data_IF_872743050507
#
_entry.id   IF_872743050507
#
_cell.length_a   1.000
_cell.length_b   1.000
_cell.length_c   1.000
_cell.angle_alpha   90.00
_cell.angle_beta   90.00
_cell.angle_gamma   90.00
#
_symmetry.space_group_name_H-M   'P 1'
#
loop_
_entity.id
_entity.type
_entity.pdbx_description
1 polymer ?
#
# COMPACT_ATOMS: atom_id res chain seq x y z
N UNK A 1 -29.67 7.05 -1.65
CA UNK A 1 -28.13 6.52 -0.91
C UNK A 1 -27.18 6.37 -1.87
N UNK A 2 -26.81 8.19 -2.56
CA UNK A 2 -25.99 8.65 -3.17
C UNK A 2 -24.41 8.04 -2.70
N UNK A 3 -24.19 6.40 -3.84
CA UNK A 3 -22.78 5.98 -3.97
C UNK A 3 -21.72 7.43 -4.96
N UNK A 4 -21.77 8.29 -4.30
CA UNK A 4 -21.12 9.47 -4.75
C UNK A 4 -20.01 9.99 -4.00
N UNK A 5 -19.13 9.31 -3.92
CA UNK A 5 -17.36 9.91 -3.48
C UNK A 5 -16.19 8.86 -4.46
N UNK A 6 -15.86 8.95 -4.99
CA UNK A 6 -14.73 8.93 -5.82
C UNK A 6 -13.60 10.06 -5.36
N UNK A 7 -12.37 9.05 -5.55
CA UNK A 7 -11.34 10.31 -5.74
C UNK A 7 -11.72 11.14 -6.84
N UNK A 8 -12.22 12.16 -6.14
CA UNK A 8 -12.56 13.01 -7.29
C UNK A 8 -11.10 13.81 -8.38
N UNK A 9 -11.54 13.73 -9.16
CA UNK A 9 -10.50 14.84 -10.18
C UNK A 9 -10.40 16.43 -9.46
N UNK A 10 -10.85 16.79 -8.71
CA UNK A 10 -10.96 17.90 -8.04
C UNK A 10 -9.46 18.97 -7.79
N UNK A 11 -8.22 17.97 -7.77
CA UNK A 11 -7.03 19.01 -7.27
C UNK A 11 -6.41 17.81 -6.12
N UNK A 12 -5.16 18.35 -6.32
CA UNK A 12 -3.95 17.69 -5.72
C UNK A 12 -3.86 17.39 -4.16
N UNK A 13 -5.08 17.89 -3.79
CA UNK A 13 -5.53 18.54 -2.15
C UNK A 13 -6.02 16.78 -1.94
N UNK A 14 -6.13 15.27 -2.71
CA UNK A 14 -6.42 14.18 -2.18
C UNK A 14 -5.72 13.47 -1.89
N UNK A 15 -4.44 13.99 -2.01
CA UNK A 15 -3.15 12.46 -1.69
C UNK A 15 -2.36 12.78 -0.72
N UNK A 16 -3.04 13.49 0.08
CA UNK A 16 -2.75 13.59 1.65
C UNK A 16 -3.63 12.50 2.88
N UNK A 17 -4.60 12.94 2.32
CA UNK A 17 -5.57 11.80 3.11
C UNK A 17 -5.53 10.58 1.96
N UNK A 18 -4.72 10.28 0.81
CA UNK A 18 -4.49 9.02 0.82
C UNK A 18 -3.32 8.27 1.07
N UNK A 19 -2.80 9.15 1.00
CA UNK A 19 -1.50 8.87 1.53
C UNK A 19 -1.54 8.51 3.14
N UNK A 20 -2.07 9.12 3.75
CA UNK A 20 -2.42 8.88 5.52
C UNK A 20 -3.20 7.51 5.50
N UNK A 21 -4.21 6.94 4.75
CA UNK A 21 -5.08 5.67 4.64
C UNK A 21 -3.41 5.00 4.61
N UNK A 22 -3.26 4.97 3.41
CA UNK A 22 -1.61 3.84 3.38
C UNK A 22 -0.94 3.78 4.40
N UNK A 23 -0.53 4.65 5.43
CA UNK A 23 0.50 4.33 6.16
C UNK A 23 -0.24 4.33 7.07
N UNK A 24 -1.42 4.24 7.14
CA UNK A 24 -2.67 3.84 8.36
C UNK A 24 -2.71 2.41 7.92
N UNK A 25 -2.60 1.76 6.95
CA UNK A 25 -3.32 0.70 7.05
C UNK A 25 -1.65 -0.32 6.67
N UNK A 26 -0.32 0.33 6.27
CA UNK A 26 0.92 -0.45 6.42
C UNK A 26 1.10 -0.35 7.86
N UNK A 27 1.24 0.57 8.87
CA UNK A 27 1.23 0.11 10.24
C UNK A 27 0.44 -0.21 10.59
N UNK A 28 -0.68 -0.78 10.43
CA UNK A 28 -1.87 -2.15 11.08
C UNK A 28 -1.13 -3.55 10.80
N UNK A 29 -0.47 -3.44 9.07
CA UNK A 29 0.14 -4.55 9.01
C UNK A 29 1.48 -5.31 9.96
N UNK A 30 2.33 -3.72 10.07
CA UNK A 30 3.33 -3.90 11.12
C UNK A 30 3.04 -4.51 12.10
N UNK A 31 2.25 -4.01 13.18
CA UNK A 31 1.70 -4.26 14.26
C UNK A 31 1.15 -5.85 13.91
N UNK A 32 0.45 -6.22 13.34
CA UNK A 32 -0.60 -7.35 13.20
C UNK A 32 0.61 -8.69 13.14
N UNK A 33 1.62 -8.18 11.76
CA UNK A 33 2.80 -9.40 11.99
C UNK A 33 3.86 -9.41 13.16
N UNK A 34 4.05 -8.08 13.76
CA UNK A 34 4.44 -8.37 15.09
C UNK A 34 4.38 -9.18 16.38
N UNK A 35 2.67 -9.85 16.14
CA UNK A 35 2.07 -10.05 16.84
C UNK A 35 1.48 -11.53 16.69
N UNK A 36 2.08 -11.97 15.02
CA UNK A 36 1.47 -13.14 14.70
C UNK A 36 0.43 -13.19 14.39
N UNK A 37 -0.74 -12.15 14.40
CA UNK A 37 -2.09 -12.37 14.45
C UNK A 37 -2.63 -13.01 13.19
N UNK A 38 -2.07 -12.70 12.05
CA UNK A 38 -2.20 -12.71 10.40
C UNK A 38 -1.72 -14.29 10.19
N UNK A 39 -0.26 -13.58 9.44
CA UNK A 39 0.63 -14.62 8.90
C UNK A 39 2.28 -14.86 9.63
N UNK A 40 2.23 -15.78 10.14
CA UNK A 40 3.75 -15.98 10.54
C UNK A 40 4.66 -15.75 9.40
N UNK A 41 5.17 -14.99 8.86
CA UNK A 41 6.07 -14.53 8.39
C UNK A 41 7.51 -13.67 8.61
N UNK A 42 8.29 -14.94 8.63
CA UNK A 42 9.62 -14.35 9.32
C UNK A 42 10.28 -13.59 8.50
N UNK A 43 10.51 -13.77 6.85
CA UNK A 43 10.82 -12.70 6.02
C UNK A 43 10.33 -11.54 6.38
N UNK A 44 8.88 -11.20 5.99
CA UNK A 44 8.05 -10.19 6.30
C UNK A 44 8.71 -9.35 7.73
N UNK A 45 9.27 -10.18 8.83
CA UNK A 45 9.39 -9.92 10.02
C UNK A 45 11.13 -9.33 9.52
N UNK A 46 11.46 -9.88 8.85
CA UNK A 46 13.22 -9.61 8.64
C UNK A 46 13.06 -8.49 7.55
N UNK A 47 12.09 -8.10 6.71
CA UNK A 47 12.17 -6.73 6.13
C UNK A 47 12.01 -5.68 6.93
N UNK A 48 11.19 -5.94 7.49
CA UNK A 48 10.68 -4.44 8.48
C UNK A 48 12.29 -4.22 9.66
N UNK A 49 12.45 -5.38 10.52
CA UNK A 49 13.58 -5.24 11.19
C UNK A 49 15.13 -4.84 10.81
N UNK A 50 15.40 -5.64 9.29
CA UNK A 50 16.52 -5.10 8.85
C UNK A 50 16.75 -3.76 8.06
N UNK A 51 15.64 -3.35 7.18
CA UNK A 51 15.04 -1.76 6.47
C UNK A 51 14.45 -1.12 6.86
N UNK A 52 14.21 -1.13 8.06
CA UNK A 52 13.08 -0.19 8.79
C UNK A 52 12.36 0.44 8.15
N UNK A 53 12.32 2.00 8.19
CA UNK A 53 11.84 3.26 7.43
C UNK A 53 11.66 2.95 6.08
N UNK A 54 13.32 2.40 5.83
CA UNK A 54 13.38 2.42 4.19
C UNK A 54 12.13 1.03 3.64
N UNK A 55 11.74 -0.31 4.42
CA UNK A 55 10.64 -0.74 4.30
C UNK A 55 9.57 -0.35 3.98
N UNK A 56 9.44 0.29 5.18
CA UNK A 56 7.81 0.91 5.27
C UNK A 56 7.28 2.02 4.20
N UNK A 57 8.44 2.75 3.74
CA UNK A 57 8.35 3.54 2.98
C UNK A 57 8.49 3.09 1.42
N UNK A 58 8.89 1.66 0.93
CA UNK A 58 9.13 1.63 -0.29
C UNK A 58 7.45 0.81 -0.30
N UNK A 59 6.82 0.35 0.57
CA UNK A 59 5.58 -0.25 0.60
C UNK A 59 4.35 0.31 0.81
N UNK A 60 4.56 1.71 1.49
CA UNK A 60 3.42 2.86 1.33
C UNK A 60 3.75 3.45 -0.27
N UNK A 61 5.06 3.77 -0.62
CA UNK A 61 5.20 4.69 -1.94
C UNK A 61 4.49 3.32 -3.18
N UNK A 62 4.80 2.10 -2.90
CA UNK A 62 4.42 1.33 -4.36
C UNK A 62 2.98 1.60 -4.05
N UNK A 63 2.28 1.46 -3.13
CA UNK A 63 0.85 1.84 -3.21
C UNK A 63 0.21 2.62 -3.52
N UNK A 64 0.95 3.36 -3.38
CA UNK A 64 0.20 5.01 -3.50
C UNK A 64 0.40 5.20 -5.61
N UNK A 65 1.75 4.32 -5.81
CA UNK A 65 1.83 4.53 -7.45
C UNK A 65 0.28 3.53 -7.72
N UNK A 66 -0.30 2.36 -7.02
CA UNK A 66 -0.79 1.81 -7.47
C UNK A 66 -2.27 2.22 -7.53
N UNK A 67 -2.55 3.17 -6.49
CA UNK A 67 -3.80 3.60 -6.62
C UNK A 67 -3.87 4.90 -7.63
N UNK A 68 -3.03 5.46 -7.74
CA UNK A 68 -2.93 6.66 -8.80
C UNK A 68 -2.95 5.69 -9.97
N UNK A 69 -1.99 4.57 -10.25
CA UNK A 69 -2.31 4.30 -11.75
C UNK A 69 -3.97 3.50 -11.68
N UNK A 70 -4.28 2.94 -10.73
CA UNK A 70 -5.70 2.95 -10.81
C UNK A 70 -6.68 3.51 -11.05
N UNK A 71 -6.11 4.97 -10.73
CA UNK A 71 -7.46 6.33 -11.24
C UNK A 71 -7.36 6.39 -12.24
N UNK A 72 -5.81 6.52 -12.51
CA UNK A 72 -5.74 6.80 -13.97
C UNK A 72 -5.97 5.86 -15.36
N UNK A 73 -6.46 4.34 -14.86
CA UNK A 73 -7.13 3.32 -16.05
C UNK A 73 -8.55 3.73 -15.68
N UNK A 74 -9.03 3.55 -14.58
CA UNK A 74 -10.38 4.11 -14.01
C UNK A 74 -11.33 4.78 -15.10
N UNK A 75 -10.27 6.65 -15.20
CA UNK A 75 -10.59 7.49 -16.21
C UNK A 75 -11.03 6.84 -17.29
N UNK A 76 -9.98 6.46 -17.98
CA UNK A 76 -9.54 5.81 -19.26
C UNK A 76 -10.81 4.93 -20.12
N UNK A 77 -11.16 3.78 -18.60
CA UNK A 77 -11.70 2.84 -19.16
C UNK A 77 -13.25 2.69 -19.37
N UNK A 78 -13.71 4.48 -19.58
CA UNK A 78 -14.94 4.28 -19.63
C UNK A 78 -16.10 3.52 -18.62
N UNK A 79 -15.62 3.28 -17.06
CA UNK A 79 -16.23 2.92 -16.56
C UNK A 79 -16.87 4.00 -15.33
N UNK A 80 -17.74 3.18 -14.94
CA UNK A 80 -19.05 4.21 -14.19
C UNK A 80 -18.01 4.71 -12.74
N UNK A 81 -17.52 6.02 -12.55
CA UNK A 81 -16.53 6.53 -11.28
C UNK A 81 -17.20 6.15 -10.04
N UNK A 82 -17.16 5.24 -9.60
CA UNK A 82 -17.68 4.46 -8.13
C UNK A 82 -16.10 3.79 -7.40
N UNK A 83 -16.70 3.29 -6.19
CA UNK A 83 -15.62 2.93 -5.02
C UNK A 83 -15.49 1.66 -5.51
N UNK A 84 -15.89 0.63 -5.95
CA UNK A 84 -16.10 -0.79 -6.07
C UNK A 84 -14.95 -0.80 -8.05
N UNK A 85 -15.29 0.23 -8.96
CA UNK A 85 -15.01 0.18 -9.67
C UNK A 85 -12.94 0.86 -9.52
N UNK A 86 -13.20 2.09 -8.82
CA UNK A 86 -11.51 2.47 -8.47
C UNK A 86 -10.72 1.20 -7.48
N UNK A 87 -11.30 0.03 -6.79
CA UNK A 87 -10.86 -0.96 -6.29
C UNK A 87 -10.37 -1.96 -7.46
N UNK A 88 -11.39 -2.19 -8.47
CA UNK A 88 -10.87 -3.61 -9.21
C UNK A 88 -9.65 -2.50 -10.08
N UNK A 89 -9.86 -1.18 -11.11
CA UNK A 89 -8.95 -0.61 -11.17
C UNK A 89 -7.56 -0.81 -10.67
N UNK A 90 -7.26 -0.44 -9.46
CA UNK A 90 -6.32 -0.35 -8.63
C UNK A 90 -5.80 -2.07 -8.70
N UNK A 91 -6.39 -2.47 -8.16
CA UNK A 91 -6.06 -4.10 -7.59
C UNK A 91 -5.27 -4.83 -9.37
N UNK A 92 -5.77 -4.73 -10.50
CA UNK A 92 -5.76 -5.06 -11.93
C UNK A 92 -3.97 -4.15 -12.48
N UNK A 93 -3.84 -2.38 -11.91
CA UNK A 93 -3.03 -2.01 -11.88
C UNK A 93 -1.96 -2.68 -10.87
N UNK A 94 -1.96 -2.99 -9.58
CA UNK A 94 -1.34 -3.83 -8.72
C UNK A 94 -0.67 -5.20 -9.27
N UNK A 95 -1.76 -6.05 -9.90
CA UNK A 95 -1.24 -7.07 -10.28
C UNK A 95 -0.45 -7.17 -11.46
N UNK A 96 -0.42 -5.81 -12.42
CA UNK A 96 0.32 -5.93 -13.62
C UNK A 96 1.67 -5.58 -12.66
N UNK A 97 1.58 -4.60 -11.66
CA UNK A 97 2.84 -4.18 -11.58
C UNK A 97 3.88 -5.18 -10.49
N UNK A 98 3.40 -5.98 -9.54
CA UNK A 98 3.50 -6.87 -9.02
C UNK A 98 4.42 -7.94 -9.93
N UNK A 99 3.98 -8.45 -10.95
CA UNK A 99 4.00 -9.71 -11.54
C UNK A 99 5.46 -8.74 -12.83
N UNK A 100 5.15 -7.56 -13.23
CA UNK A 100 6.56 -6.82 -13.77
C UNK A 100 7.83 -6.67 -12.55
N UNK A 101 7.59 -6.10 -10.98
CA UNK A 101 8.42 -6.40 -10.43
C UNK A 101 9.12 -7.69 -10.16
N UNK A 102 8.37 -8.88 -10.34
CA UNK A 102 8.90 -10.10 -10.51
C UNK A 102 9.57 -10.91 -11.42
N UNK A 103 9.00 -10.09 -12.63
CA UNK A 103 10.22 -10.24 -13.84
C UNK A 103 11.69 -9.44 -13.84
N UNK A 104 11.33 -8.30 -13.26
CA UNK A 104 12.74 -7.92 -12.89
C UNK A 104 13.57 -8.11 -11.86
N UNK A 105 13.21 -8.28 -10.59
CA UNK A 105 13.99 -8.84 -9.33
C UNK A 105 14.78 -10.24 -9.83
N UNK A 106 13.64 -11.52 -10.26
CA UNK A 106 14.19 -12.46 -10.67
C UNK A 106 15.24 -12.81 -11.96
N UNK A 107 15.64 -11.15 -12.83
CA UNK A 107 16.73 -11.10 -13.51
C UNK A 107 17.67 -10.53 -13.20
N UNK A 108 17.82 -9.59 -12.03
CA UNK A 108 18.82 -8.87 -12.03
C UNK A 108 19.79 -10.28 -10.91
N UNK A 109 21.11 -10.31 -11.36
CA UNK A 109 21.76 -11.34 -10.48
C UNK A 109 22.37 -11.02 -9.22
N UNK A 110 22.55 -12.10 -8.13
CA UNK A 110 22.24 -11.66 -6.74
C UNK A 110 23.93 -10.78 -6.51
N UNK A 111 23.92 -10.40 -5.48
CA UNK A 111 25.05 -9.59 -4.78
C UNK A 111 24.80 -7.93 -5.20
N UNK A 112 24.06 -7.67 -6.34
CA UNK A 112 23.47 -6.46 -7.30
C UNK A 112 23.46 -5.19 -6.25
N UNK A 113 21.96 -5.86 -5.44
CA UNK A 113 21.68 -5.33 -4.50
C UNK A 113 20.61 -6.18 -3.47
N UNK A 114 20.82 -5.62 -2.39
CA UNK A 114 20.27 -6.27 -1.35
C UNK A 114 18.80 -6.41 -0.90
N UNK A 115 18.35 -5.34 -1.57
CA UNK A 115 16.80 -5.37 -1.51
C UNK A 115 16.15 -6.40 -2.70
N UNK A 116 17.01 -6.44 -3.89
CA UNK A 116 16.43 -7.13 -4.64
C UNK A 116 16.74 -8.63 -4.44
N UNK A 117 17.99 -9.05 -3.19
CA UNK A 117 18.41 -10.78 -2.98
C UNK A 117 17.50 -10.60 -2.04
N UNK A 118 16.91 -10.05 -1.28
CA UNK A 118 15.83 -9.92 0.01
C UNK A 118 14.84 -10.30 -0.80
N UNK A 119 13.82 -10.11 -2.03
CA UNK A 119 12.76 -10.15 -2.72
C UNK A 119 12.64 -11.67 -3.27
N UNK A 120 14.04 -11.85 -3.64
CA UNK A 120 14.32 -13.28 -4.62
C UNK A 120 13.55 -14.30 -3.37
N UNK A 121 13.94 -14.27 -2.36
CA UNK A 121 14.45 -15.08 -0.89
C UNK A 121 12.50 -15.02 -0.36
N UNK A 122 12.32 -13.91 -0.18
CA UNK A 122 10.90 -13.41 -0.23
C UNK A 122 9.52 -14.07 -0.52
N UNK A 123 10.01 -14.32 -2.11
CA UNK A 123 9.48 -14.97 -3.21
C UNK A 123 8.90 -16.61 -2.89
N UNK A 124 10.24 -16.96 -2.36
CA UNK A 124 10.14 -18.20 -1.76
C UNK A 124 9.38 -18.91 -1.14
N UNK A 125 9.36 -17.82 0.58
CA UNK A 125 8.19 -18.75 1.34
C UNK A 125 6.72 -18.20 0.92
N UNK A 126 6.68 -16.92 0.57
CA UNK A 126 5.44 -16.21 0.60
C UNK A 126 4.17 -16.59 -1.01
N UNK A 127 4.94 -17.45 -2.03
CA UNK A 127 4.23 -17.79 -2.99
C UNK A 127 3.53 -16.72 -2.97
N UNK A 128 2.01 -17.16 -3.67
CA UNK A 128 1.12 -16.59 -4.27
C UNK A 128 0.41 -15.81 -3.36
N UNK A 129 1.15 -15.91 -1.57
CA UNK A 129 0.12 -15.32 -0.72
C UNK A 129 0.33 -14.00 -0.84
N UNK A 130 1.28 -13.48 -1.54
CA UNK A 130 1.61 -12.07 -1.46
C UNK A 130 0.56 -11.51 -2.11
N UNK A 131 0.27 -11.62 -3.76
CA UNK A 131 -0.68 -11.18 -4.34
C UNK A 131 -1.85 -10.93 -3.57
N UNK A 132 -2.45 -11.33 -2.69
CA UNK A 132 -3.69 -11.63 -2.38
C UNK A 132 -3.35 -10.68 -0.77
N UNK A 133 -2.84 -10.66 -0.26
CA UNK A 133 -1.96 -9.76 0.59
C UNK A 133 -2.41 -8.05 0.22
N UNK A 134 -1.58 -8.04 -0.79
CA UNK A 134 -1.20 -6.64 -1.50
C UNK A 134 -2.57 -6.00 -2.20
N UNK A 135 -3.68 -7.15 -2.52
CA UNK A 135 -4.73 -6.40 -3.03
C UNK A 135 -5.68 -6.03 -1.75
N UNK A 136 -5.29 -6.41 -0.48
CA UNK A 136 -6.29 -6.58 0.16
C UNK A 136 -6.05 -4.80 1.13
N UNK A 137 -4.55 -5.01 1.41
CA UNK A 137 -4.19 -3.88 1.29
C UNK A 137 -4.49 -2.53 0.88
N UNK A 138 -4.26 -2.54 -0.93
CA UNK A 138 -5.43 -2.04 -1.96
C UNK A 138 -6.64 -1.80 -1.12
N UNK A 139 -7.48 -2.50 -1.10
CA UNK A 139 -8.67 -2.21 -0.99
C UNK A 139 -8.75 -1.64 0.55
N UNK A 140 -8.26 -2.20 1.01
CA UNK A 140 -8.32 -1.26 3.07
C UNK A 140 -7.76 0.23 2.69
N UNK A 141 -7.21 0.99 2.06
CA UNK A 141 -6.18 1.94 1.57
C UNK A 141 -7.15 2.39 0.60
N UNK A 142 -7.90 2.45 -0.04
CA UNK A 142 -8.95 3.04 -1.02
C UNK A 142 -10.25 3.31 0.38
N UNK A 143 -10.62 1.96 1.22
CA UNK A 143 -11.41 2.57 1.83
C UNK A 143 -11.43 3.59 3.06
N UNK A 144 -10.21 3.36 3.81
CA UNK A 144 -10.00 4.72 4.74
C UNK A 144 -9.77 5.79 3.93
N UNK A 145 -8.89 5.89 2.67
CA UNK A 145 -9.08 7.17 2.08
C UNK A 145 -10.51 8.22 1.89
N UNK A 146 -11.42 7.49 1.39
CA UNK A 146 -12.65 7.59 1.14
C UNK A 146 -13.19 7.97 2.61
N UNK A 147 -12.69 7.94 3.90
CA UNK A 147 -13.61 8.36 5.15
C UNK A 147 -12.81 9.40 5.53
N UNK A 148 -11.36 9.42 5.31
CA UNK A 148 -10.42 10.35 5.55
C UNK A 148 -10.72 12.16 4.75
N UNK A 149 -11.56 12.12 3.46
CA UNK A 149 -11.41 12.61 2.19
C UNK A 149 -13.42 13.47 2.46
N UNK A 150 -13.68 12.39 3.67
CA UNK A 150 -15.55 12.82 3.54
C UNK A 150 -15.06 13.30 5.03
N UNK A 151 -14.34 13.08 5.89
CA UNK A 151 -14.66 13.02 7.42
C UNK A 151 -13.58 14.30 8.40
N UNK A 152 -12.92 14.91 7.29
CA UNK A 152 -11.92 15.33 7.46
C UNK A 152 -11.46 17.16 6.91
N UNK A 153 -11.51 18.01 7.22
CA UNK A 153 -10.52 19.23 6.72
C UNK A 153 -9.90 19.35 6.08
N UNK A 154 -9.01 20.12 5.55
CA UNK A 154 -7.67 19.70 4.71
C UNK A 154 -6.56 19.50 5.88
N UNK A 155 -6.92 20.89 6.66
CA UNK A 155 -5.55 20.33 8.59
C UNK A 155 -5.72 19.25 8.88
N UNK A 156 -6.71 19.29 9.18
CA UNK A 156 -6.92 17.68 9.76
C UNK A 156 -6.31 16.35 8.74
N UNK A 157 -6.78 16.30 7.82
CA UNK A 157 -5.59 15.59 6.75
C UNK A 157 -4.44 15.33 7.29
N UNK A 158 -3.51 16.78 7.15
CA UNK A 158 -1.96 16.89 7.07
C UNK A 158 -1.98 16.59 8.67
N UNK A 159 -2.54 16.58 9.87
CA UNK A 159 -2.60 16.23 11.04
C UNK A 159 -2.36 15.01 11.11
N UNK A 160 -3.29 14.32 10.57
CA UNK A 160 -3.67 12.86 10.72
C UNK A 160 -2.30 11.77 9.78
N UNK A 161 -1.86 12.36 8.81
CA UNK A 161 -0.79 12.04 8.23
C UNK A 161 0.55 12.07 9.02
N UNK A 162 0.77 13.01 9.87
CA UNK A 162 1.62 13.45 10.63
C UNK A 162 1.49 12.39 11.77
N UNK A 163 0.52 11.93 12.27
CA UNK A 163 0.15 11.06 13.46
C UNK A 163 0.57 9.68 12.73
N UNK A 164 0.38 9.48 11.99
CA UNK A 164 0.43 8.46 11.13
C UNK A 164 1.36 7.89 11.18
N UNK A 165 2.58 8.58 10.54
CA UNK A 165 3.90 8.29 10.61
C UNK A 165 4.81 8.40 11.61
N UNK A 166 4.19 9.41 12.81
CA UNK A 166 5.07 9.31 14.06
C UNK A 166 4.64 8.02 14.81
N UNK A 167 3.28 7.21 14.85
CA UNK A 167 2.85 5.99 15.19
C UNK A 167 3.63 4.89 14.37
N UNK A 168 3.59 4.76 13.13
CA UNK A 168 4.44 3.74 12.36
C UNK A 168 5.80 3.86 13.40
N UNK A 169 7.04 4.39 13.45
CA UNK A 169 7.82 4.48 13.71
C UNK A 169 7.73 3.70 15.20
N UNK A 170 7.34 3.72 16.39
CA UNK A 170 6.66 2.66 17.08
C UNK A 170 6.54 1.32 16.64
N UNK A 171 5.65 1.02 15.86
CA UNK A 171 5.20 -0.33 15.17
C UNK A 171 6.55 -0.74 14.43
N UNK A 172 7.13 -0.14 14.01
CA UNK A 172 8.36 -0.78 13.22
C UNK A 172 9.48 -1.00 14.05
N UNK A 173 9.54 -0.21 15.71
CA UNK A 173 10.72 -0.82 16.43
C UNK A 173 9.99 -1.99 17.51
N UNK A 174 8.72 -2.33 17.31
CA UNK A 174 8.17 -3.45 18.14
C UNK A 174 8.53 -4.82 17.27
N UNK A 175 9.13 -4.88 16.09
CA UNK A 175 9.68 -6.06 15.52
C UNK A 175 11.04 -6.45 15.95
#
# INVERSE_FOLDING_TARGET
>A
MSSKLVIKNTGTDQFVPIFASIVLVDTIIIILNAYDIIFKSRKLQEWYRDYGVSAMLMDCLIIFLYLIGGRYLLEHSKMKVNVRNMILCTVVVQMVGDLLFYGLFTVIPRGSSKIMDFFKDYAKEIHIHALWSDAVMMIWSILFSQIFITGFDKRNQWMLLITMIYISQYALHTL
#
